data_IF_401129469658
#
_entry.id   IF_401129469658
#
_cell.length_a   1.000
_cell.length_b   1.000
_cell.length_c   1.000
_cell.angle_alpha   90.00
_cell.angle_beta   90.00
_cell.angle_gamma   90.00
#
_symmetry.space_group_name_H-M   'P 1'
#
loop_
_entity.id
_entity.type
_entity.pdbx_description
1 polymer ?
#
# COMPACT_ATOMS: atom_id res chain seq x y z
N UNK A 1 -7.66 12.42 -27.61
CA UNK A 1 -7.24 13.55 -28.47
C UNK A 1 -5.36 13.06 -28.35
N UNK A 2 -4.91 13.69 -29.55
CA UNK A 2 -3.59 12.99 -29.52
C UNK A 2 -2.35 14.31 -29.58
N UNK A 3 -2.47 14.42 -28.25
CA UNK A 3 -1.56 16.03 -27.88
C UNK A 3 -0.37 15.38 -26.99
N UNK A 4 0.65 16.21 -26.82
CA UNK A 4 1.51 15.74 -25.57
C UNK A 4 1.03 16.80 -24.49
N UNK A 5 1.23 16.47 -23.50
CA UNK A 5 1.23 16.54 -22.02
C UNK A 5 2.06 17.85 -21.83
N UNK A 6 1.36 19.03 -21.15
CA UNK A 6 2.47 19.87 -20.45
C UNK A 6 2.03 20.27 -19.13
N UNK A 7 2.12 21.23 -18.61
CA UNK A 7 2.26 21.83 -17.62
C UNK A 7 0.86 22.08 -16.99
N UNK A 8 0.35 22.10 -16.13
CA UNK A 8 -1.27 22.35 -16.12
C UNK A 8 -1.45 23.67 -15.96
N UNK A 9 -2.54 24.17 -17.08
CA UNK A 9 -2.70 25.78 -17.15
C UNK A 9 -3.64 26.28 -16.33
N UNK A 10 -4.43 25.25 -14.89
CA UNK A 10 -5.07 25.66 -13.93
C UNK A 10 -6.23 25.76 -14.39
N UNK A 11 -6.88 25.23 -15.46
CA UNK A 11 -8.02 25.28 -15.67
C UNK A 11 -8.68 23.64 -16.75
N UNK A 12 -7.91 23.31 -17.62
CA UNK A 12 -7.69 21.93 -18.47
C UNK A 12 -7.19 20.94 -18.44
N UNK A 13 -7.72 20.09 -17.25
CA UNK A 13 -7.19 18.70 -17.37
C UNK A 13 -6.79 17.86 -18.56
N UNK A 14 -5.87 16.96 -18.42
CA UNK A 14 -6.13 15.75 -19.61
C UNK A 14 -5.63 14.47 -18.90
N UNK A 15 -6.39 13.79 -19.09
CA UNK A 15 -6.68 12.28 -18.97
C UNK A 15 -6.02 11.25 -19.22
N UNK A 16 -4.45 10.82 -19.21
CA UNK A 16 -3.97 9.55 -19.99
C UNK A 16 -4.77 8.31 -18.94
N UNK A 17 -4.39 7.30 -19.75
CA UNK A 17 -4.37 5.93 -19.04
C UNK A 17 -3.53 5.49 -17.99
N UNK A 18 -2.47 6.12 -17.37
CA UNK A 18 -2.03 6.26 -16.26
C UNK A 18 -2.26 7.23 -15.14
N UNK A 19 -3.50 8.16 -15.65
CA UNK A 19 -3.99 8.81 -14.27
C UNK A 19 -5.35 7.99 -14.03
N UNK A 20 -5.70 7.26 -14.51
CA UNK A 20 -6.80 6.13 -13.79
C UNK A 20 -6.40 5.40 -12.55
N UNK A 21 -6.46 5.17 -11.52
CA UNK A 21 -5.92 4.53 -10.33
C UNK A 21 -6.81 2.87 -10.70
N UNK A 22 -5.62 2.48 -10.89
CA UNK A 22 -6.19 0.41 -10.97
C UNK A 22 -7.12 -0.11 -10.17
N UNK A 23 -7.04 0.52 -8.61
CA UNK A 23 -7.56 -0.03 -7.80
C UNK A 23 -9.22 0.49 -7.53
N UNK A 24 -8.72 1.80 -8.06
CA UNK A 24 -10.32 2.44 -7.66
C UNK A 24 -10.93 2.47 -8.75
N UNK A 25 -10.34 2.80 -9.97
CA UNK A 25 -11.00 3.53 -11.27
C UNK A 25 -11.51 4.88 -11.25
N UNK A 26 -10.74 5.62 -10.19
CA UNK A 26 -11.35 6.82 -10.06
C UNK A 26 -9.96 7.93 -10.79
N UNK A 27 -10.17 8.96 -11.48
CA UNK A 27 -8.85 9.96 -11.33
C UNK A 27 -8.20 10.36 -10.51
N UNK A 28 -6.79 10.23 -10.70
CA UNK A 28 -6.04 10.53 -9.98
C UNK A 28 -5.21 11.90 -9.93
N UNK A 29 -5.01 12.90 -9.31
CA UNK A 29 -5.03 14.29 -8.90
C UNK A 29 -3.34 14.51 -8.96
N UNK A 30 -2.51 13.46 -8.51
CA UNK A 30 -0.76 13.13 -8.31
C UNK A 30 -0.11 13.82 -9.02
N UNK A 31 -0.14 14.13 -10.33
CA UNK A 31 0.70 14.72 -11.56
C UNK A 31 -0.35 15.16 -12.72
N UNK A 32 -0.92 16.01 -11.99
CA UNK A 32 -1.97 17.18 -13.04
C UNK A 32 -1.24 17.71 -14.13
N UNK A 33 -2.10 17.15 -15.54
CA UNK A 33 -1.17 17.75 -16.87
C UNK A 33 -2.46 18.39 -17.45
N UNK A 34 -1.97 19.94 -18.44
CA UNK A 34 -3.22 20.06 -19.63
C UNK A 34 -2.56 19.71 -21.00
N UNK A 35 -3.44 19.37 -21.54
CA UNK A 35 -2.84 18.86 -23.59
C UNK A 35 -2.52 20.11 -23.84
N UNK A 36 -1.21 19.48 -24.80
CA UNK A 36 -0.47 20.86 -25.50
C UNK A 36 -1.21 20.99 -26.89
N UNK A 37 -1.70 21.96 -27.06
CA UNK A 37 -2.62 21.84 -28.32
C UNK A 37 -3.91 22.78 -28.67
N UNK A 38 -4.52 22.49 -29.61
CA UNK A 38 -6.10 23.17 -29.72
C UNK A 38 -6.48 22.26 -29.26
N UNK A 39 -7.61 22.75 -28.31
CA UNK A 39 -8.46 22.14 -27.31
C UNK A 39 -9.76 21.93 -28.16
N UNK A 40 -10.19 20.38 -28.39
CA UNK A 40 -11.32 20.31 -29.37
C UNK A 40 -12.32 19.41 -28.57
N UNK A 41 -13.78 20.11 -29.10
CA UNK A 41 -14.70 19.97 -27.86
C UNK A 41 -15.35 18.26 -28.23
N UNK A 42 -15.22 17.86 -28.68
CA UNK A 42 -14.69 15.94 -28.90
C UNK A 42 -14.04 15.30 -27.81
N UNK A 43 -13.16 15.79 -27.33
CA UNK A 43 -12.02 15.27 -26.63
C UNK A 43 -12.58 15.94 -25.13
N UNK A 44 -13.47 16.42 -24.71
CA UNK A 44 -14.37 17.15 -23.23
C UNK A 44 -14.99 15.81 -22.84
N UNK A 45 -14.61 15.60 -21.47
CA UNK A 45 -15.78 14.26 -20.66
C UNK A 45 -16.87 15.22 -20.51
N UNK A 46 -17.76 14.58 -20.65
CA UNK A 46 -19.36 14.90 -19.77
C UNK A 46 -19.60 14.04 -19.33
N UNK A 47 -20.77 14.58 -18.62
CA UNK A 47 -21.24 13.38 -17.92
C UNK A 47 -22.10 12.63 -18.58
N UNK A 48 -21.88 11.59 -17.48
CA UNK A 48 -22.34 9.55 -18.66
C UNK A 48 -21.30 8.97 -19.37
N UNK A 49 -20.26 9.93 -19.16
CA UNK A 49 -19.18 9.36 -19.98
C UNK A 49 -18.30 8.49 -19.38
N UNK A 50 -17.90 7.04 -19.96
CA UNK A 50 -17.11 6.14 -19.41
C UNK A 50 -15.99 6.67 -20.25
N UNK A 51 -14.84 6.23 -19.78
CA UNK A 51 -13.60 6.25 -20.59
C UNK A 51 -12.62 5.00 -20.12
N UNK A 52 -12.29 4.44 -21.43
CA UNK A 52 -11.64 2.96 -21.26
C UNK A 52 -10.60 3.05 -22.37
N UNK A 53 -9.40 2.23 -21.84
CA UNK A 53 -8.51 2.22 -21.89
C UNK A 53 -7.96 1.11 -22.94
N UNK A 54 -7.05 1.45 -23.82
CA UNK A 54 -7.29 0.64 -25.57
C UNK A 54 -6.32 0.23 -25.43
N UNK A 55 -5.13 -0.22 -24.84
CA UNK A 55 -3.38 0.14 -25.07
C UNK A 55 -2.70 -0.45 -23.91
N UNK A 56 -1.89 -1.29 -24.16
CA UNK A 56 -0.75 -1.91 -23.62
C UNK A 56 -1.62 -2.45 -21.85
N UNK A 57 -0.38 -2.43 -20.60
CA UNK A 57 -0.88 -2.95 -19.23
C UNK A 57 -1.80 -2.23 -19.07
N UNK A 58 -2.63 -1.32 -19.13
CA UNK A 58 -3.55 -0.69 -18.79
C UNK A 58 -4.88 -0.72 -19.57
N UNK A 59 -5.03 -2.25 -20.33
CA UNK A 59 -5.95 -1.99 -21.23
C UNK A 59 -7.20 -2.76 -20.41
N UNK A 60 -8.44 -1.87 -20.63
CA UNK A 60 -9.46 -2.71 -20.05
C UNK A 60 -9.58 -1.78 -18.52
N UNK A 61 -8.86 -0.86 -18.31
CA UNK A 61 -9.15 0.41 -17.10
C UNK A 61 -10.17 1.31 -17.75
N UNK A 62 -11.20 1.40 -16.86
CA UNK A 62 -12.07 1.94 -16.98
C UNK A 62 -12.41 2.91 -16.14
N UNK A 63 -13.14 4.51 -16.68
CA UNK A 63 -13.30 5.75 -15.33
C UNK A 63 -14.43 6.22 -15.73
N UNK A 64 -15.64 6.19 -15.15
CA UNK A 64 -16.54 6.82 -14.99
C UNK A 64 -16.24 8.65 -14.54
N UNK A 65 -16.71 9.38 -15.35
CA UNK A 65 -16.49 10.63 -15.18
C UNK A 65 -17.43 11.52 -14.17
N UNK A 66 -16.98 12.46 -12.96
CA UNK A 66 -17.52 13.16 -11.83
C UNK A 66 -16.93 14.67 -12.29
N UNK A 67 -18.05 15.28 -11.87
CA UNK A 67 -18.04 16.68 -12.15
C UNK A 67 -17.04 17.42 -11.40
N UNK A 68 -16.37 16.82 -9.85
CA UNK A 68 -15.95 17.27 -8.94
C UNK A 68 -14.63 17.05 -9.17
N UNK A 69 -14.13 16.51 -10.57
CA UNK A 69 -12.49 16.09 -11.65
C UNK A 69 -12.27 17.24 -11.79
N UNK A 70 -13.67 18.06 -12.25
CA UNK A 70 -13.28 18.86 -13.03
C UNK A 70 -12.93 18.77 -14.93
N UNK A 71 -13.15 20.25 -15.68
CA UNK A 71 -12.91 19.84 -17.12
C UNK A 71 -11.70 18.93 -17.38
N UNK A 72 -12.10 18.17 -17.74
CA UNK A 72 -11.34 16.77 -18.60
C UNK A 72 -11.43 16.75 -20.00
N UNK A 73 -10.26 16.78 -20.69
CA UNK A 73 -9.63 15.96 -21.82
C UNK A 73 -9.40 15.16 -21.90
N UNK A 74 -9.64 14.03 -22.59
CA UNK A 74 -8.91 12.46 -22.56
C UNK A 74 -8.14 12.54 -24.05
N UNK A 75 -7.27 11.67 -23.32
CA UNK A 75 -6.12 11.49 -24.71
C UNK A 75 -6.53 10.15 -25.87
N UNK A 76 -5.47 10.21 -26.52
CA UNK A 76 -6.20 8.96 -27.64
C UNK A 76 -6.31 7.74 -27.54
N UNK A 77 -5.48 7.18 -26.31
CA UNK A 77 -5.27 5.99 -25.82
C UNK A 77 -6.83 6.21 -25.12
N UNK A 78 -7.34 5.93 -24.65
CA UNK A 78 -8.62 6.25 -24.25
C UNK A 78 -9.62 5.90 -25.30
N UNK A 79 -10.79 5.55 -25.01
CA UNK A 79 -12.15 5.37 -26.00
C UNK A 79 -13.06 6.02 -24.85
N UNK A 80 -14.17 7.03 -25.56
CA UNK A 80 -15.55 7.60 -24.91
C UNK A 80 -16.35 6.63 -25.10
N UNK A 81 -17.32 5.94 -24.22
CA UNK A 81 -18.75 5.82 -24.25
C UNK A 81 -19.00 6.49 -23.20
N UNK A 82 -20.57 6.70 -24.44
CA UNK A 82 -21.51 7.84 -23.50
C UNK A 82 -22.75 6.97 -23.20
N UNK A 83 -23.07 7.19 -21.87
CA UNK A 83 -24.51 6.24 -21.71
C UNK A 83 -25.92 7.08 -21.21
N UNK A 84 -26.67 7.42 -22.05
CA UNK A 84 -27.78 7.88 -22.24
C UNK A 84 -28.85 7.17 -22.03
N UNK A 85 -29.05 5.92 -22.06
CA UNK A 85 -30.21 4.89 -21.84
C UNK A 85 -30.48 4.18 -20.81
N UNK A 86 -29.32 4.23 -20.33
CA UNK A 86 -29.42 3.04 -18.82
C UNK A 86 -28.79 4.03 -17.99
N UNK A 87 -28.34 4.06 -16.54
CA UNK A 87 -27.98 4.33 -15.74
C UNK A 87 -26.50 4.23 -15.52
N UNK A 88 -25.61 5.12 -15.86
CA UNK A 88 -23.78 5.19 -15.99
C UNK A 88 -23.25 4.45 -15.01
N UNK A 89 -23.63 4.43 -13.75
CA UNK A 89 -22.95 3.83 -12.84
C UNK A 89 -23.03 2.15 -12.33
N UNK A 90 -24.52 1.78 -13.06
CA UNK A 90 -24.98 0.83 -13.34
C UNK A 90 -23.65 -0.20 -14.54
N UNK A 91 -23.95 0.55 -15.63
CA UNK A 91 -22.93 0.24 -16.77
C UNK A 91 -21.26 0.22 -16.63
N UNK A 92 -20.94 1.14 -15.77
CA UNK A 92 -19.51 1.11 -14.97
C UNK A 92 -19.68 -0.38 -13.89
N UNK A 93 -20.54 -0.06 -13.41
CA UNK A 93 -20.10 -1.26 -12.59
C UNK A 93 -20.04 -2.38 -13.07
N UNK A 94 -20.83 -2.78 -14.08
CA UNK A 94 -19.84 -4.36 -14.95
C UNK A 94 -18.74 -4.39 -15.38
N UNK A 95 -17.96 -3.21 -15.53
CA UNK A 95 -16.62 -3.46 -16.20
C UNK A 95 -15.81 -3.57 -14.68
N UNK A 96 -15.88 -3.87 -13.40
CA UNK A 96 -15.51 -4.18 -12.80
C UNK A 96 -15.63 -6.22 -11.81
N UNK A 97 -16.36 -6.23 -13.06
CA UNK A 97 -16.89 -7.65 -12.84
C UNK A 97 -15.85 -8.96 -13.44
N UNK A 98 -15.76 -9.95 -12.90
CA UNK A 98 -14.92 -11.05 -13.16
C UNK A 98 -15.02 -11.53 -14.89
N UNK A 99 -16.36 -11.24 -15.15
CA UNK A 99 -16.90 -11.63 -16.75
C UNK A 99 -16.17 -10.72 -17.54
N UNK A 100 -16.28 -8.98 -17.11
CA UNK A 100 -15.65 -8.11 -17.85
C UNK A 100 -13.95 -8.43 -17.98
N UNK A 101 -13.19 -8.92 -16.91
CA UNK A 101 -12.16 -8.41 -17.14
C UNK A 101 -11.31 -10.17 -18.02
N UNK A 102 -12.25 -10.65 -17.94
CA UNK A 102 -12.00 -12.50 -18.60
C UNK A 102 -12.48 -12.19 -19.93
N UNK A 103 -13.66 -11.24 -20.57
CA UNK A 103 -13.38 -10.74 -21.59
C UNK A 103 -12.37 -10.15 -22.23
N UNK A 104 -11.35 -9.01 -21.27
CA UNK A 104 -10.75 -8.33 -21.90
C UNK A 104 -9.13 -8.85 -21.83
N UNK A 105 -9.32 -9.83 -21.10
CA UNK A 105 -8.24 -10.84 -21.23
C UNK A 105 -8.14 -11.88 -23.07
N UNK A 106 -9.36 -12.25 -23.09
CA UNK A 106 -8.93 -12.48 -24.34
C UNK A 106 -9.59 -11.74 -25.50
N UNK A 107 -9.99 -10.75 -25.65
CA UNK A 107 -10.21 -9.61 -26.38
C UNK A 107 -8.58 -8.82 -26.66
N UNK A 108 -8.02 -8.77 -26.01
CA UNK A 108 -6.91 -7.67 -25.68
C UNK A 108 -5.69 -9.02 -26.19
N UNK A 109 -5.94 -10.29 -26.42
CA UNK A 109 -4.83 -11.20 -26.53
C UNK A 109 -4.41 -10.96 -28.25
N UNK A 110 -2.43 -10.85 -28.43
CA UNK A 110 -2.54 -10.17 -29.43
C UNK A 110 -0.98 -10.92 -29.70
N UNK A 111 -0.48 -10.66 -30.55
CA UNK A 111 1.34 -10.85 -30.66
C UNK A 111 1.97 -9.82 -30.67
N UNK A 112 1.56 -8.84 -30.46
CA UNK A 112 2.21 -7.22 -30.20
C UNK A 112 1.38 -6.83 -28.92
N UNK A 113 1.60 -5.76 -28.57
CA UNK A 113 0.79 -4.92 -27.33
C UNK A 113 -0.36 -5.28 -27.36
N UNK A 114 -0.69 -5.43 -26.05
CA UNK A 114 -1.91 -5.85 -25.74
C UNK A 114 -2.94 -4.76 -26.23
N UNK A 115 -4.47 -4.83 -26.67
CA UNK A 115 -5.23 -3.48 -27.08
C UNK A 115 -6.70 -4.19 -27.31
N UNK A 116 -7.37 -3.32 -27.08
CA UNK A 116 -8.99 -3.39 -27.72
C UNK A 116 -9.21 -1.88 -28.27
N UNK A 117 -10.18 -2.09 -29.16
CA UNK A 117 -10.31 -0.97 -30.34
C UNK A 117 -11.67 -0.55 -29.89
N UNK A 118 -12.61 0.23 -30.64
CA UNK A 118 -13.50 0.94 -30.12
C UNK A 118 -14.84 -0.53 -30.79
N UNK A 119 -15.04 -0.86 -31.84
CA UNK A 119 -15.80 -2.21 -32.11
C UNK A 119 -15.53 -2.90 -31.34
N UNK A 120 -13.84 -3.70 -31.07
CA UNK A 120 -14.27 -4.38 -30.31
C UNK A 120 -15.29 -4.43 -28.81
N UNK A 121 -14.97 -3.13 -27.81
CA UNK A 121 -15.17 -2.87 -26.58
C UNK A 121 -16.83 -2.83 -27.29
N UNK A 122 -17.12 -2.19 -28.09
CA UNK A 122 -18.98 -1.91 -28.19
C UNK A 122 -19.40 -3.59 -28.54
N UNK A 123 -19.15 -4.66 -28.85
CA UNK A 123 -19.17 -6.07 -28.55
C UNK A 123 -19.33 -6.48 -27.22
N UNK A 124 -18.84 -6.03 -26.16
CA UNK A 124 -19.03 -6.51 -24.47
C UNK A 124 -20.26 -6.41 -24.42
N UNK A 125 -21.18 -7.49 -24.11
CA UNK A 125 -22.72 -7.56 -23.24
C UNK A 125 -22.66 -6.79 -21.83
N UNK A 126 -23.61 -6.25 -21.81
CA UNK A 126 -23.86 -5.51 -20.77
C UNK A 126 -25.27 -5.81 -20.20
N UNK A 127 -25.50 -6.24 -19.22
CA UNK A 127 -26.70 -6.70 -18.52
C UNK A 127 -27.75 -5.30 -18.19
N UNK A 128 -28.97 -5.81 -18.55
CA UNK A 128 -30.12 -4.67 -18.12
C UNK A 128 -31.24 -4.78 -17.50
N UNK A 129 -32.06 -3.80 -16.99
CA UNK A 129 -32.80 -4.20 -16.76
C UNK A 129 -33.65 -2.89 -16.81
N UNK A 130 -34.85 -2.46 -15.99
CA UNK A 130 -35.71 -1.10 -15.61
C UNK A 130 -34.56 -0.10 -14.95
N UNK A 131 -34.36 1.03 -15.69
CA UNK A 131 -33.82 2.05 -15.43
C UNK A 131 -34.03 2.52 -13.57
N UNK A 132 -35.30 2.31 -13.22
CA UNK A 132 -35.78 2.14 -12.16
C UNK A 132 -34.61 1.18 -10.82
N UNK A 133 -34.91 -0.03 -11.42
CA UNK A 133 -33.96 -0.80 -11.01
C UNK A 133 -32.32 -0.50 -10.95
N UNK A 134 -32.05 -0.08 -12.28
CA UNK A 134 -30.26 -0.13 -12.65
C UNK A 134 -29.87 1.23 -11.57
N UNK A 135 -31.27 2.65 -11.24
CA UNK A 135 -30.32 3.34 -10.36
C UNK A 135 -30.56 3.11 -8.88
N UNK A 136 -31.12 2.06 -8.57
CA UNK A 136 -31.21 1.66 -7.36
C UNK A 136 -30.07 0.75 -6.93
N UNK A 137 -29.69 -0.16 -7.86
CA UNK A 137 -28.25 -1.22 -7.70
C UNK A 137 -27.26 -0.17 -7.86
N UNK A 138 -27.19 1.01 -8.94
CA UNK A 138 -26.03 2.06 -9.19
C UNK A 138 -26.10 2.80 -8.11
N UNK A 139 -27.28 3.01 -7.04
CA UNK A 139 -26.84 4.12 -5.83
C UNK A 139 -26.14 3.18 -4.88
N UNK A 140 -26.89 2.14 -4.53
CA UNK A 140 -25.82 1.16 -3.73
C UNK A 140 -24.70 0.55 -3.87
N UNK A 141 -24.27 0.24 -4.90
CA UNK A 141 -22.68 0.45 -5.40
C UNK A 141 -21.88 1.79 -5.58
N UNK A 142 -22.48 2.44 -5.68
CA UNK A 142 -21.87 4.07 -5.72
C UNK A 142 -21.73 4.42 -4.05
N UNK A 143 -22.43 4.42 -3.35
CA UNK A 143 -22.54 4.53 -1.63
C UNK A 143 -21.08 3.21 -1.26
N UNK A 144 -21.25 2.19 -1.33
CA UNK A 144 -20.10 1.22 -1.25
C UNK A 144 -18.94 1.94 -1.30
N UNK A 145 -18.86 2.25 -2.99
CA UNK A 145 -17.41 3.17 -3.86
C UNK A 145 -16.93 3.64 -2.36
N UNK A 146 -18.10 5.05 -2.06
CA UNK A 146 -17.73 6.20 -1.03
C UNK A 146 -17.48 6.31 0.41
N UNK A 147 -17.77 4.91 0.69
CA UNK A 147 -17.51 4.17 2.14
C UNK A 147 -15.83 3.62 2.17
N UNK A 148 -15.75 2.79 0.82
CA UNK A 148 -14.29 2.33 0.53
C UNK A 148 -13.27 3.56 0.47
N UNK A 149 -13.73 4.62 -0.33
CA UNK A 149 -12.59 5.69 -0.44
C UNK A 149 -12.35 6.46 0.96
N UNK A 150 -13.73 6.56 1.74
CA UNK A 150 -13.60 7.55 3.04
C UNK A 150 -13.03 6.17 3.81
N UNK A 151 -12.79 4.97 3.97
CA UNK A 151 -12.35 3.81 4.72
C UNK A 151 -10.72 3.76 4.65
N UNK A 152 -10.01 4.37 2.97
CA UNK A 152 -8.77 4.25 2.92
C UNK A 152 -8.39 6.29 3.14
N UNK A 153 -8.96 6.88 3.38
CA UNK A 153 -8.82 7.77 3.85
C UNK A 153 -8.55 8.21 5.29
N UNK A 154 -9.30 7.43 5.92
CA UNK A 154 -9.06 7.60 7.56
C UNK A 154 -8.01 6.39 7.81
N UNK A 155 -7.61 5.51 7.07
CA UNK A 155 -6.42 4.81 7.38
C UNK A 155 -5.07 5.29 7.05
N UNK A 156 -4.67 6.43 5.81
CA UNK A 156 -3.98 7.45 6.01
C UNK A 156 -3.76 8.15 6.42
N UNK A 157 -5.01 8.63 7.49
CA UNK A 157 -4.57 10.06 8.73
C UNK A 157 -4.41 9.15 9.26
N UNK A 158 -4.69 8.22 10.07
CA UNK A 158 -4.29 7.81 11.30
C UNK A 158 -2.56 7.17 11.34
N UNK A 159 -2.30 7.01 9.97
CA UNK A 159 -0.70 6.86 9.97
C UNK A 159 0.30 8.29 9.74
N UNK A 160 -0.67 9.17 9.31
CA UNK A 160 0.05 10.48 8.87
C UNK A 160 -0.11 11.26 10.70
N UNK A 161 -1.19 10.89 11.48
CA UNK A 161 -1.18 11.26 13.00
C UNK A 161 -0.33 10.34 13.55
N UNK A 162 -0.01 9.47 13.50
CA UNK A 162 0.67 8.31 14.06
C UNK A 162 2.34 9.30 14.10
N UNK A 163 3.03 9.20 12.86
CA UNK A 163 4.07 9.93 12.76
C UNK A 163 3.79 11.65 13.53
N UNK A 164 3.36 12.17 12.96
CA UNK A 164 3.15 13.12 13.70
C UNK A 164 3.45 13.17 15.45
N UNK A 165 2.50 12.59 16.23
CA UNK A 165 2.53 12.48 17.13
C UNK A 165 3.79 12.11 17.95
N UNK A 166 4.54 11.13 17.22
CA UNK A 166 6.27 10.46 17.46
C UNK A 166 6.86 11.62 17.34
N UNK A 167 6.75 12.35 16.60
CA UNK A 167 7.74 13.73 16.13
C UNK A 167 7.56 14.80 17.33
N UNK A 168 6.39 14.96 17.31
CA UNK A 168 6.50 15.89 18.00
C UNK A 168 6.58 15.61 19.63
N UNK A 169 5.92 14.59 20.50
CA UNK A 169 6.58 14.13 21.31
C UNK A 169 8.07 13.85 21.78
N UNK A 170 8.54 13.71 20.52
CA UNK A 170 9.89 13.36 20.92
C UNK A 170 10.69 14.50 21.18
N UNK A 171 9.94 15.47 20.28
CA UNK A 171 10.76 17.42 20.31
C UNK A 171 10.60 17.54 21.66
N UNK A 172 9.21 17.21 22.47
CA UNK A 172 9.12 17.83 23.71
C UNK A 172 9.77 16.98 24.94
N UNK A 173 10.28 16.29 24.53
CA UNK A 173 10.38 15.47 25.77
C UNK A 173 12.01 15.59 26.12
N UNK A 174 12.90 15.47 27.41
CA UNK A 174 13.93 15.25 27.57
C UNK A 174 14.73 14.26 27.54
N UNK A 175 15.82 14.07 27.07
CA UNK A 175 16.28 13.08 26.14
C UNK A 175 17.72 13.12 27.45
N UNK A 176 18.21 11.84 27.12
CA UNK A 176 19.23 10.93 27.78
C UNK A 176 20.48 10.70 26.46
N UNK A 177 21.61 10.93 26.39
CA UNK A 177 22.34 10.25 25.33
C UNK A 177 22.50 8.57 25.67
N UNK A 178 22.46 7.70 24.89
CA UNK A 178 22.83 6.83 24.80
C UNK A 178 23.73 5.90 23.84
N UNK A 179 24.38 5.06 24.07
CA UNK A 179 24.58 3.98 22.60
C UNK A 179 23.50 2.85 21.82
N UNK A 180 23.93 2.14 20.95
CA UNK A 180 22.99 1.80 20.38
C UNK A 180 23.67 0.12 21.16
N UNK A 181 25.03 -0.23 21.63
CA UNK A 181 24.92 -1.10 22.79
C UNK A 181 24.75 -1.30 23.95
N UNK A 182 24.03 -0.20 24.25
CA UNK A 182 23.79 0.04 25.95
C UNK A 182 22.27 -0.54 26.17
N UNK A 183 21.30 -0.56 24.52
CA UNK A 183 20.01 -1.29 24.55
C UNK A 183 20.05 -2.48 25.31
N UNK A 184 21.31 -3.17 24.91
CA UNK A 184 20.86 -4.59 25.49
C UNK A 184 21.75 -5.65 24.65
N UNK A 185 21.66 -6.90 25.06
CA UNK A 185 22.74 -8.03 24.38
C UNK A 185 22.20 -7.78 22.69
N UNK A 186 23.12 -8.03 21.65
CA UNK A 186 23.09 -8.31 20.27
C UNK A 186 23.09 -10.18 19.82
N UNK A 187 22.30 -10.33 19.14
CA UNK A 187 22.95 -11.85 18.69
C UNK A 187 22.39 -11.57 17.19
N UNK A 188 23.07 -12.66 16.54
CA UNK A 188 23.13 -13.32 15.30
C UNK A 188 21.97 -14.37 15.37
N UNK A 189 21.22 -14.09 13.79
CA UNK A 189 20.29 -15.17 13.43
C UNK A 189 21.06 -16.49 12.98
N UNK A 190 20.55 -17.47 12.48
CA UNK A 190 20.86 -18.42 11.81
C UNK A 190 20.40 -18.19 10.04
N UNK A 191 20.55 -19.33 9.59
CA UNK A 191 20.22 -19.22 7.82
C UNK A 191 19.12 -19.84 7.12
N UNK A 192 18.10 -19.38 7.32
CA UNK A 192 16.81 -19.61 6.70
C UNK A 192 16.71 -18.51 5.29
N UNK A 193 16.01 -19.36 4.21
CA UNK A 193 16.06 -18.48 3.18
C UNK A 193 14.37 -19.06 2.96
N UNK A 194 14.25 -17.84 2.06
CA UNK A 194 12.46 -18.16 1.23
C UNK A 194 12.29 -19.98 1.20
N UNK A 195 13.50 -20.68 0.43
CA UNK A 195 12.98 -21.46 0.38
C UNK A 195 12.80 -22.91 1.20
N UNK A 196 13.13 -22.58 2.34
CA UNK A 196 13.19 -23.33 3.46
C UNK A 196 11.87 -22.97 4.45
N UNK A 197 10.99 -22.10 3.81
CA UNK A 197 9.37 -21.85 3.91
C UNK A 197 8.41 -23.06 3.59
N UNK A 198 7.68 -23.67 4.98
CA UNK A 198 6.31 -24.40 4.54
C UNK A 198 5.56 -24.20 5.03
N UNK A 199 4.29 -24.79 4.09
CA UNK A 199 2.82 -24.69 4.74
C UNK A 199 2.36 -25.28 6.18
N UNK A 200 3.30 -25.82 7.03
CA UNK A 200 3.24 -26.26 8.03
C UNK A 200 4.49 -26.13 8.95
N UNK A 201 4.63 -26.64 10.16
CA UNK A 201 5.99 -26.42 11.06
C UNK A 201 5.82 -25.70 11.88
N UNK A 202 7.31 -25.01 12.44
CA UNK A 202 7.20 -24.34 13.25
C UNK A 202 7.46 -22.54 13.07
N UNK A 203 6.85 -21.83 13.67
CA UNK A 203 6.43 -20.53 13.09
C UNK A 203 7.66 -19.72 13.13
N UNK A 204 8.11 -19.11 12.48
CA UNK A 204 9.81 -18.34 11.78
C UNK A 204 9.60 -17.04 11.07
N UNK A 205 10.35 -16.59 10.86
CA UNK A 205 10.16 -15.22 10.58
C UNK A 205 11.71 -15.28 10.06
N UNK A 206 11.73 -14.58 7.73
CA UNK A 206 12.69 -14.52 7.62
C UNK A 206 13.22 -12.73 7.26
N UNK A 207 13.93 -12.58 7.35
CA UNK A 207 14.44 -11.11 6.71
C UNK A 207 13.46 -10.03 6.17
N UNK A 208 13.28 -10.29 4.96
CA UNK A 208 12.34 -10.07 4.05
C UNK A 208 10.96 -9.75 4.29
N UNK A 209 10.37 -10.37 5.52
CA UNK A 209 8.89 -9.66 6.28
C UNK A 209 9.03 -8.50 7.00
N UNK A 210 10.53 -8.49 7.24
CA UNK A 210 10.54 -7.16 8.29
C UNK A 210 9.88 -6.07 7.57
N UNK A 211 10.09 -6.18 5.79
CA UNK A 211 9.92 -5.18 5.10
C UNK A 211 8.37 -5.20 4.42
N UNK A 212 8.14 -6.38 4.74
CA UNK A 212 6.44 -6.76 3.82
C UNK A 212 5.18 -6.96 4.63
N UNK A 213 5.72 -7.88 5.23
CA UNK A 213 4.42 -8.23 6.35
C UNK A 213 4.23 -7.72 7.50
N UNK A 214 5.59 -6.89 8.07
CA UNK A 214 5.69 -6.68 9.55
C UNK A 214 5.51 -5.29 9.34
N UNK A 215 5.18 -5.07 10.70
CA UNK A 215 5.21 -3.27 10.64
C UNK A 215 5.65 -3.71 11.95
N UNK A 216 5.98 -2.09 12.96
CA UNK A 216 6.61 -2.02 14.28
C UNK A 216 7.04 -3.32 15.09
N UNK A 217 5.43 -3.63 15.35
CA UNK A 217 5.29 -4.90 16.24
C UNK A 217 4.64 -5.82 15.89
N UNK A 218 5.16 -6.83 15.70
CA UNK A 218 5.06 -8.34 15.54
C UNK A 218 4.12 -9.52 16.46
N UNK A 219 3.48 -9.63 16.21
CA UNK A 219 2.06 -10.08 17.54
C UNK A 219 1.88 -11.27 16.85
N UNK A 220 1.96 -11.71 15.46
CA UNK A 220 0.95 -13.16 15.15
C UNK A 220 2.16 -13.71 13.69
N UNK A 221 2.24 -14.55 13.84
CA UNK A 221 3.53 -15.32 12.76
C UNK A 221 2.75 -15.71 11.61
N UNK A 222 3.28 -15.55 10.37
CA UNK A 222 2.76 -16.11 9.13
C UNK A 222 3.35 -16.91 8.58
N UNK A 223 4.61 -17.09 8.43
CA UNK A 223 5.43 -18.15 8.11
C UNK A 223 5.82 -19.28 9.40
N UNK A 224 6.07 -20.51 8.50
CA UNK A 224 6.39 -21.37 9.08
C UNK A 224 7.30 -22.90 8.37
N UNK A 225 8.55 -23.17 9.25
CA UNK A 225 9.31 -23.74 8.17
C UNK A 225 9.97 -25.25 9.30
N UNK A 226 9.88 -26.48 8.78
CA UNK A 226 10.57 -27.67 9.33
C UNK A 226 11.81 -27.42 9.60
N UNK A 227 12.40 -27.04 9.17
CA UNK A 227 13.89 -26.48 9.18
C UNK A 227 14.13 -26.19 11.16
N UNK A 228 14.67 -26.56 11.73
CA UNK A 228 14.81 -26.73 13.48
C UNK A 228 16.11 -26.64 13.91
N UNK A 229 17.21 -27.84 13.42
CA UNK A 229 18.53 -27.57 13.67
C UNK A 229 19.48 -26.39 13.87
N UNK A 230 20.08 -25.62 14.46
CA UNK A 230 21.01 -24.83 14.95
C UNK A 230 20.12 -23.11 14.92
N UNK A 231 19.03 -23.35 14.93
CA UNK A 231 17.97 -22.30 14.65
C UNK A 231 18.24 -21.36 15.95
N UNK A 232 18.21 -19.83 16.07
CA UNK A 232 18.00 -18.99 17.23
C UNK A 232 16.42 -18.62 17.00
N UNK A 233 16.16 -18.71 18.44
CA UNK A 233 14.49 -18.59 18.61
C UNK A 233 14.04 -17.42 19.54
N UNK A 234 13.19 -16.69 19.09
CA UNK A 234 13.17 -15.15 19.27
C UNK A 234 12.64 -15.34 21.33
N UNK A 235 12.75 -14.23 21.79
CA UNK A 235 12.41 -13.98 23.23
C UNK A 235 11.67 -12.61 22.80
N UNK A 236 10.36 -12.78 23.83
CA UNK A 236 9.72 -11.06 23.70
C UNK A 236 10.09 -10.20 24.00
N UNK A 237 9.87 -9.18 23.40
CA UNK A 237 10.75 -7.60 23.40
C UNK A 237 12.06 -7.95 22.99
N UNK A 238 12.78 -9.26 22.08
CA UNK A 238 13.91 -8.74 21.21
C UNK A 238 13.57 -7.51 19.69
N UNK A 239 14.42 -6.80 19.43
CA UNK A 239 13.98 -6.00 18.50
C UNK A 239 14.91 -6.58 17.37
N UNK A 240 14.14 -6.63 16.07
CA UNK A 240 15.10 -7.54 15.26
C UNK A 240 15.34 -6.22 14.07
N UNK A 241 16.46 -6.55 13.38
CA UNK A 241 16.67 -5.17 12.08
C UNK A 241 17.19 -6.36 10.69
N UNK A 242 16.62 -5.60 9.95
CA UNK A 242 17.34 -6.34 8.64
C UNK A 242 18.32 -6.14 8.22
N UNK A 243 19.47 -6.77 7.59
CA UNK A 243 20.68 -6.43 7.62
C UNK A 243 20.94 -6.38 5.83
N UNK A 244 20.26 -6.01 5.22
CA UNK A 244 20.19 -5.80 3.77
C UNK A 244 19.08 -5.83 2.74
N UNK A 245 19.39 -4.81 2.32
CA UNK A 245 18.20 -4.46 0.93
C UNK A 245 18.83 -3.93 -0.46
N UNK A 246 17.76 -4.43 -1.52
CA UNK A 246 18.21 -3.18 -2.66
C UNK A 246 17.48 -2.44 -3.18
N UNK A 247 16.83 -1.67 -1.96
CA UNK A 247 16.20 -0.48 -2.58
C UNK A 247 17.11 0.93 -2.03
N UNK A 248 17.17 1.49 -0.86
CA UNK A 248 18.04 2.51 -0.42
C UNK A 248 18.07 2.06 1.11
N UNK A 249 19.37 2.98 1.72
CA UNK A 249 19.80 3.04 3.13
C UNK A 249 19.13 3.33 3.74
N UNK A 250 17.86 4.31 3.67
CA UNK A 250 16.84 4.70 4.83
C UNK A 250 15.53 3.99 4.82
N UNK A 251 15.62 2.66 3.49
CA UNK A 251 14.35 1.59 4.14
C UNK A 251 14.94 0.49 4.75
N UNK A 252 16.50 0.36 4.93
CA UNK A 252 16.82 -0.72 5.56
C UNK A 252 16.30 -0.34 6.96
N UNK A 253 16.72 0.55 7.65
CA UNK A 253 16.26 0.84 8.94
C UNK A 253 14.60 0.55 8.79
N UNK A 254 14.41 -0.70 9.67
CA UNK A 254 12.84 -1.28 9.46
C UNK A 254 12.80 -2.39 10.39
N UNK A 255 13.64 -1.90 11.87
CA UNK A 255 13.07 -2.51 12.85
C UNK A 255 12.12 -2.78 13.38
N UNK A 256 11.48 -4.49 14.08
CA UNK A 256 10.39 -4.53 14.20
C UNK A 256 10.84 -5.00 15.54
N UNK A 257 9.42 -4.95 16.62
CA UNK A 257 10.14 -5.94 17.83
C UNK A 257 8.79 -6.78 17.70
N UNK A 258 9.47 -8.15 18.30
CA UNK A 258 8.68 -9.11 18.42
C UNK A 258 8.36 -9.71 19.82
N UNK A 259 6.54 -10.13 20.06
CA UNK A 259 6.09 -10.06 20.96
C UNK A 259 5.89 -11.56 20.97
N UNK A 260 6.38 -12.51 20.78
CA UNK A 260 5.88 -13.75 20.73
C UNK A 260 7.37 -14.53 21.18
N UNK A 261 7.33 -15.72 21.89
CA UNK A 261 8.52 -16.23 21.98
C UNK A 261 8.39 -17.39 21.40
N UNK A 262 10.14 -18.19 20.92
CA UNK A 262 10.12 -19.63 20.67
C UNK A 262 9.76 -19.47 19.10
N UNK A 263 10.08 -18.28 18.63
CA UNK A 263 9.84 -18.14 16.70
C UNK A 263 11.32 -18.45 16.58
N UNK A 264 11.61 -19.37 14.88
CA UNK A 264 12.83 -19.47 14.41
C UNK A 264 12.99 -17.95 13.68
N UNK A 265 13.93 -17.47 14.18
CA UNK A 265 14.84 -16.40 13.28
C UNK A 265 15.53 -16.76 12.42
N UNK A 266 15.75 -16.24 11.00
CA UNK A 266 16.49 -16.37 10.42
C UNK A 266 16.79 -15.52 8.97
N UNK A 267 18.09 -15.64 8.34
CA UNK A 267 17.81 -14.46 7.19
C UNK A 267 19.06 -13.88 7.49
N UNK A 268 18.69 -12.48 6.30
CA UNK A 268 20.28 -11.35 6.64
C UNK A 268 19.20 -10.45 7.43
N UNK A 269 19.10 -10.88 9.09
CA UNK A 269 19.15 -10.28 10.09
C UNK A 269 19.71 -10.13 10.95
N UNK A 270 19.92 -8.83 12.10
CA UNK A 270 20.21 -9.70 13.48
C UNK A 270 19.23 -8.70 14.13
N UNK A 271 19.45 -9.36 15.71
CA UNK A 271 18.48 -8.59 17.33
C UNK A 271 19.63 -8.63 17.95
N UNK A 272 18.68 -7.70 18.81
CA UNK A 272 18.63 -7.23 19.94
C UNK A 272 17.93 -7.36 21.09
N UNK A 273 18.78 -8.42 22.34
CA UNK A 273 18.00 -8.30 23.31
C UNK A 273 17.49 -7.45 24.57
N UNK A 274 16.76 -6.51 24.00
CA UNK A 274 16.44 -5.45 24.71
C UNK A 274 16.41 -5.25 26.52
N UNK A 275 17.17 -4.52 27.08
CA UNK A 275 17.26 -4.97 28.39
C UNK A 275 16.06 -4.24 29.20
N UNK A 276 16.05 -4.11 30.45
CA UNK A 276 14.36 -3.63 31.27
C UNK A 276 14.77 -2.48 31.32
N UNK A 277 15.89 -1.44 31.13
CA UNK A 277 15.91 -0.26 31.38
C UNK A 277 14.92 0.34 30.02
N UNK A 278 14.66 0.02 28.95
CA UNK A 278 14.06 0.10 27.67
C UNK A 278 12.97 -0.34 27.48
N UNK A 279 12.06 0.53 26.99
CA UNK A 279 10.95 -0.28 26.27
C UNK A 279 11.32 -0.52 24.41
N UNK A 280 11.30 -1.58 24.56
CA UNK A 280 11.73 -2.27 23.17
C UNK A 280 10.39 -2.14 22.29
N UNK A 281 8.98 -1.89 22.42
CA UNK A 281 7.93 -1.23 21.43
C UNK A 281 8.63 0.47 21.20
N UNK A 282 8.64 1.22 21.88
CA UNK A 282 8.85 2.71 22.11
C UNK A 282 10.23 2.35 21.35
N UNK A 283 11.33 1.24 21.10
CA UNK A 283 13.12 1.78 20.44
C UNK A 283 11.89 1.17 18.93
N UNK A 284 11.59 0.07 18.44
CA UNK A 284 10.79 0.07 17.24
C UNK A 284 10.15 1.54 16.60
N UNK A 285 9.57 2.10 17.11
CA UNK A 285 8.70 3.20 16.74
C UNK A 285 10.20 4.48 16.38
N UNK A 286 10.73 4.50 17.79
CA UNK A 286 11.91 5.08 17.81
C UNK A 286 12.83 5.04 16.46
N UNK A 287 13.36 3.94 16.32
CA UNK A 287 14.52 4.19 14.91
C UNK A 287 13.67 3.81 13.65
N UNK A 288 12.14 3.32 13.74
CA UNK A 288 11.79 4.18 12.50
C UNK A 288 11.14 5.35 11.95
N UNK A 289 11.07 5.70 12.24
CA UNK A 289 10.41 7.14 12.30
C UNK A 289 11.33 8.41 13.04
N UNK A 290 12.78 8.49 13.88
CA UNK A 290 13.09 9.40 14.31
C UNK A 290 14.54 8.82 14.12
N UNK A 291 15.30 7.55 14.44
CA UNK A 291 16.53 7.67 13.78
C UNK A 291 16.56 7.02 12.60
N UNK A 292 15.98 6.74 11.69
CA UNK A 292 15.45 6.14 10.71
C UNK A 292 16.83 6.92 9.55
N UNK A 293 16.94 8.29 9.31
CA UNK A 293 17.54 8.92 8.49
C UNK A 293 18.98 8.45 9.32
N UNK A 294 19.59 8.73 10.46
CA UNK A 294 20.69 9.26 11.17
C UNK A 294 21.22 7.35 10.98
N UNK A 295 20.88 6.45 11.42
CA UNK A 295 21.25 4.91 11.34
C UNK A 295 21.43 4.85 9.33
N UNK A 296 20.68 5.39 8.58
CA UNK A 296 21.00 5.14 7.12
C UNK A 296 22.76 5.27 6.94
N UNK A 297 22.92 6.36 7.79
CA UNK A 297 24.51 6.90 7.07
C UNK A 297 25.58 5.55 7.50
N UNK A 298 25.38 4.56 8.45
CA UNK A 298 26.34 3.72 8.92
C UNK A 298 26.26 2.49 7.51
N UNK A 299 25.04 2.72 6.70
CA UNK A 299 24.49 1.33 5.81
C UNK A 299 26.13 1.62 4.26
N UNK A 300 26.46 0.00 4.36
CA UNK A 300 27.24 0.34 3.37
C UNK A 300 26.76 -0.46 2.22
N UNK A 301 27.16 0.00 1.04
CA UNK A 301 27.05 -0.83 -0.17
C UNK A 301 26.25 -0.03 -1.71
N UNK A 302 26.11 -0.27 -2.79
CA UNK A 302 25.72 0.24 -3.82
C UNK A 302 24.39 -0.22 -4.54
N UNK A 303 24.70 -1.63 -5.01
CA UNK A 303 23.67 -2.67 -5.65
C UNK A 303 22.65 -3.45 -4.57
N UNK A 304 23.45 -3.82 -3.28
CA UNK A 304 22.82 -4.42 -2.07
C UNK A 304 23.57 -3.14 -0.96
N UNK A 305 22.41 -3.11 -0.63
CA UNK A 305 23.20 -2.33 0.68
C UNK A 305 23.17 -3.08 2.00
N UNK A 306 23.78 -2.99 3.12
CA UNK A 306 24.08 -3.98 4.20
C UNK A 306 24.35 -3.17 5.78
N UNK A 307 23.56 -3.23 6.54
CA UNK A 307 24.17 -2.87 7.78
C UNK A 307 24.13 -3.70 8.92
N UNK A 308 25.27 -3.88 9.30
CA UNK A 308 25.71 -4.66 10.44
C UNK A 308 25.72 -4.18 11.84
N UNK A 309 25.26 -4.76 13.25
CA UNK A 309 25.10 -4.64 14.32
C UNK A 309 26.47 -3.39 14.71
N UNK A 310 27.69 -3.98 14.23
CA UNK A 310 28.98 -3.05 14.88
C UNK A 310 29.03 -2.02 13.94
N UNK A 311 28.30 -2.04 12.39
CA UNK A 311 28.63 -0.52 12.06
C UNK A 311 27.34 0.80 13.14
N UNK A 312 26.67 0.17 13.69
CA UNK A 312 25.87 0.84 14.61
C UNK A 312 25.46 0.86 15.92
N UNK A 313 26.71 0.03 16.40
CA UNK A 313 26.79 -0.27 17.80
C UNK A 313 27.67 1.00 18.86
N UNK A 314 27.96 1.93 17.82
CA UNK A 314 28.64 2.98 18.59
C UNK A 314 27.50 4.58 18.31
N UNK A 315 26.62 4.20 17.54
CA UNK A 315 26.03 5.25 17.09
C UNK A 315 25.14 5.48 18.28
N UNK A 316 25.14 6.57 18.80
CA UNK A 316 24.39 7.56 19.91
C UNK A 316 23.18 8.15 19.71
N UNK A 317 22.41 7.57 20.30
CA UNK A 317 20.68 7.85 20.53
C UNK A 317 20.15 8.86 21.54
N UNK A 318 19.65 9.63 21.21
CA UNK A 318 18.85 10.51 22.73
C UNK A 318 17.43 10.24 22.54
N UNK A 319 17.16 9.57 23.98
CA UNK A 319 16.30 8.78 23.80
C UNK A 319 15.59 9.27 25.73
N UNK A 320 14.37 9.52 26.08
CA UNK A 320 13.65 9.87 26.12
C UNK A 320 13.45 8.75 27.99
N UNK A 321 13.02 9.14 29.50
CA UNK A 321 13.16 8.54 30.65
C UNK A 321 12.23 7.20 30.19
N UNK A 322 12.55 6.16 30.65
CA UNK A 322 12.04 5.01 30.70
C UNK A 322 10.26 4.99 30.87
N UNK A 323 9.79 5.46 31.92
CA UNK A 323 8.24 6.63 31.94
C UNK A 323 7.88 6.84 30.94
N UNK A 324 8.67 7.44 30.24
CA UNK A 324 8.48 8.34 28.42
C UNK A 324 7.98 7.28 27.59
N UNK A 325 9.11 6.69 27.75
CA UNK A 325 8.70 5.23 26.50
C UNK A 325 7.76 4.53 26.57
N UNK A 326 7.49 3.87 27.88
CA UNK A 326 6.30 3.37 28.12
C UNK A 326 4.76 3.91 27.82
N UNK A 327 4.73 5.59 28.20
CA UNK A 327 3.62 5.94 28.13
C UNK A 327 3.49 6.37 26.50
N UNK A 328 4.28 6.44 26.07
CA UNK A 328 4.09 6.47 24.36
C UNK A 328 4.23 5.36 23.43
N UNK A 329 4.48 4.13 24.09
CA UNK A 329 4.62 2.95 23.36
C UNK A 329 2.98 2.36 23.56
N UNK A 330 2.59 2.60 24.72
CA UNK A 330 0.93 2.45 25.16
C UNK A 330 0.02 3.18 24.41
N UNK A 331 0.25 4.58 23.76
CA UNK A 331 -0.16 5.68 22.71
C UNK A 331 -0.17 4.77 21.58
N UNK A 332 1.50 4.44 20.68
CA UNK A 332 1.30 4.01 20.07
C UNK A 332 0.93 2.57 19.23
N UNK A 333 0.80 1.80 20.19
CA UNK A 333 0.07 0.43 20.15
C UNK A 333 -1.27 0.32 20.28
N UNK A 334 -1.79 1.49 20.86
CA UNK A 334 -3.60 1.81 20.46
C UNK A 334 -3.40 2.38 19.11
N UNK A 335 -2.76 3.32 18.56
CA UNK A 335 -3.20 3.35 17.47
C UNK A 335 -3.34 2.27 16.35
N UNK A 336 -2.18 1.46 16.49
CA UNK A 336 -1.89 0.71 15.85
C UNK A 336 -3.19 -0.26 15.53
N UNK A 337 -3.54 -0.65 17.20
CA UNK A 337 -4.71 -1.56 16.85
C UNK A 337 -5.75 -0.96 15.87
N UNK A 338 -6.42 0.69 16.34
CA UNK A 338 -6.78 1.38 15.16
C UNK A 338 -6.57 1.31 14.13
N UNK A 339 -5.72 1.58 13.42
CA UNK A 339 -5.27 1.37 11.66
C UNK A 339 -5.65 -0.27 11.48
N UNK A 340 -5.02 -1.24 12.54
CA UNK A 340 -5.67 -2.74 12.07
C UNK A 340 -7.46 -3.16 12.17
N UNK A 341 -7.72 -2.46 12.58
CA UNK A 341 -9.09 -2.76 13.26
C UNK A 341 -9.87 -1.76 11.32
N UNK A 342 -9.42 -0.82 11.36
CA UNK A 342 -9.70 -0.44 10.34
C UNK A 342 -9.44 -0.74 8.87
N UNK A 343 -8.12 -1.04 8.73
CA UNK A 343 -8.06 -2.17 7.47
C UNK A 343 -8.81 -3.53 7.09
N UNK A 344 -9.00 -4.25 8.28
CA UNK A 344 -10.03 -5.00 8.56
C UNK A 344 -11.26 -4.89 7.83
N UNK A 345 -11.96 -3.34 8.52
CA UNK A 345 -13.48 -2.89 7.78
C UNK A 345 -13.53 -2.89 6.61
N UNK A 346 -11.87 -2.27 6.16
CA UNK A 346 -11.72 -1.79 4.71
C UNK A 346 -11.71 -3.67 3.55
N UNK A 347 -10.93 -4.60 3.96
CA UNK A 347 -11.07 -5.68 3.16
C UNK A 347 -11.85 -6.37 3.86
N UNK A 348 -13.48 -5.76 4.37
CA UNK A 348 -14.58 -6.56 4.29
C UNK A 348 -15.34 -5.89 3.44
N UNK A 349 -15.48 -4.43 2.99
CA UNK A 349 -15.94 -3.63 2.48
C UNK A 349 -15.83 -3.75 1.13
N UNK A 350 -14.54 -3.94 0.36
CA UNK A 350 -13.78 -4.54 -0.71
C UNK A 350 -14.92 -6.02 -1.02
N UNK A 351 -14.80 -6.76 0.53
CA UNK A 351 -15.12 -8.54 -0.37
C UNK A 351 -16.21 -8.28 -0.56
N UNK A 352 -17.52 -7.40 0.34
CA UNK A 352 -18.71 -7.46 0.13
C UNK A 352 -19.19 -6.64 -0.94
N UNK A 353 -18.35 -5.65 -1.93
CA UNK A 353 -18.38 -5.57 -3.25
C UNK A 353 -18.46 -6.28 -3.90
N UNK A 354 -17.23 -7.17 -3.96
CA UNK A 354 -17.15 -7.61 -5.28
C UNK A 354 -17.94 -9.39 -4.99
N UNK A 355 -18.19 -9.53 -3.82
CA UNK A 355 -19.11 -10.51 -3.88
C UNK A 355 -20.69 -10.18 -4.20
N UNK A 356 -21.30 -8.66 -4.28
CA UNK A 356 -22.40 -7.82 -5.12
C UNK A 356 -22.25 -8.11 -6.48
N UNK A 357 -20.95 -7.89 -6.66
CA UNK A 357 -20.88 -7.56 -8.17
C UNK A 357 -21.10 -9.10 -9.29
N UNK A 358 -20.76 -9.71 -8.07
CA UNK A 358 -20.89 -11.21 -8.61
C UNK A 358 -22.28 -11.90 -8.61
N UNK A 359 -23.19 -11.33 -7.33
CA UNK A 359 -24.62 -11.75 -7.89
C UNK A 359 -25.40 -10.86 -8.34
N UNK A 360 -24.83 -9.81 -8.85
CA UNK A 360 -26.07 -8.78 -9.43
C UNK A 360 -25.43 -8.87 -11.19
N UNK A 361 -24.60 -9.12 -11.22
CA UNK A 361 -24.48 -9.54 -12.88
C UNK A 361 -24.17 -10.55 -13.20
N UNK A 362 -24.89 -11.72 -13.03
CA UNK A 362 -24.83 -13.52 -13.49
C UNK A 362 -24.64 -13.51 -15.06
#
# INVERSE_FOLDING_TARGET
MNAAAKTYDGVNKYIRITDIDEATSTYTDKDIVSPDGVLKDNYLVNDCDILLARTGASTGKSYLYKKSDGKLYYAGFLIRANVTTHDPYFVFSQLHTHRYWRWVSIMSARSGQPGINSQEYSSFPIYTTSIKEESKIAKLLSLLDDRIATQNKIIEDLKKLKSAIIEEYYRQTEKNEVCVADLGNHFNVGNLAKDDLSETGKPCIIYGELFTTYGEIISQIESHTNKTGGMILSKKGDLLFPSSTTVDAVSLIAPSVINVDNVILGGDMFGIHISHNYNAQYLSYYFNHIAKKQLAKFAKGSTIIHLHYTDIEKAKLLLPSLEEQNRMAKCLVALDKKVSVEQNLLSSLTCQKSYLLQQMFI
#
